data_IF_939815673324
#
_entry.id   IF_939815673324
#
_cell.length_a   1.000
_cell.length_b   1.000
_cell.length_c   1.000
_cell.angle_alpha   90.00
_cell.angle_beta   90.00
_cell.angle_gamma   90.00
#
_symmetry.space_group_name_H-M   'P 1'
#
loop_
_entity.id
_entity.type
_entity.pdbx_description
1 polymer ?
#
# COMPACT_ATOMS: atom_id res chain seq x y z
N UNK A 1 -14.63 10.45 14.23
CA UNK A 1 -13.61 9.75 13.82
C UNK A 1 -14.14 8.00 13.54
N UNK A 2 -13.70 7.56 12.20
CA UNK A 2 -14.08 6.23 12.00
C UNK A 2 -13.06 4.97 12.27
N UNK A 3 -13.45 3.75 13.14
CA UNK A 3 -11.84 3.40 13.35
C UNK A 3 -13.08 1.43 13.40
N UNK A 4 -11.85 1.21 12.87
CA UNK A 4 -12.58 -0.85 12.19
C UNK A 4 -12.13 -1.53 13.82
N UNK A 5 -12.59 -2.21 14.44
CA UNK A 5 -12.42 -3.07 15.12
C UNK A 5 -12.27 -4.58 14.74
N UNK A 6 -11.02 -5.18 14.61
CA UNK A 6 -10.91 -6.84 14.27
C UNK A 6 -11.24 -7.83 15.66
N UNK A 7 -11.66 -7.93 15.77
CA UNK A 7 -12.43 -9.25 17.31
C UNK A 7 -12.74 -10.06 17.44
N UNK A 8 -12.34 -10.92 18.25
CA UNK A 8 -13.09 -12.47 18.03
C UNK A 8 -14.23 -12.49 19.10
N UNK A 9 -15.31 -12.64 18.39
CA UNK A 9 -16.90 -12.82 18.81
C UNK A 9 -17.17 -14.00 19.82
N UNK A 10 -17.30 -14.19 21.15
CA UNK A 10 -17.75 -15.19 21.78
C UNK A 10 -18.46 -15.81 21.32
N UNK A 11 -18.29 -17.53 20.80
CA UNK A 11 -19.60 -18.47 20.42
C UNK A 11 -20.69 -18.43 21.11
N UNK A 12 -21.45 -17.51 21.75
CA UNK A 12 -23.05 -17.74 22.15
C UNK A 12 -24.21 -16.79 21.53
N UNK A 13 -25.03 -16.92 21.40
CA UNK A 13 -26.23 -16.67 21.08
C UNK A 13 -26.18 -15.15 21.87
N UNK A 14 -26.53 -14.13 20.96
CA UNK A 14 -26.59 -12.99 21.25
C UNK A 14 -25.22 -12.16 21.97
N UNK A 15 -23.83 -12.90 21.12
CA UNK A 15 -22.74 -12.09 21.49
C UNK A 15 -22.79 -10.92 20.62
N UNK A 16 -23.16 -10.97 19.85
CA UNK A 16 -23.13 -9.55 18.46
C UNK A 16 -24.06 -8.32 19.37
N UNK A 17 -24.80 -8.91 20.14
CA UNK A 17 -25.85 -7.84 20.44
C UNK A 17 -25.31 -6.98 21.79
N UNK A 18 -24.50 -7.95 22.65
CA UNK A 18 -23.58 -7.63 23.56
C UNK A 18 -22.91 -6.22 22.62
N UNK A 19 -21.94 -6.77 21.63
CA UNK A 19 -21.07 -5.61 21.31
C UNK A 19 -21.66 -4.09 20.50
N UNK A 20 -22.80 -4.57 20.08
CA UNK A 20 -23.81 -3.54 19.32
C UNK A 20 -24.31 -2.66 20.99
N UNK A 21 -24.48 -3.14 21.80
CA UNK A 21 -24.89 -2.50 23.43
C UNK A 21 -23.64 -1.82 23.60
N UNK A 22 -22.62 -2.09 23.98
CA UNK A 22 -21.70 -1.77 24.43
C UNK A 22 -21.31 -0.15 23.48
N UNK A 23 -20.75 -0.53 22.26
CA UNK A 23 -21.00 0.38 20.98
C UNK A 23 -21.87 1.94 21.53
N UNK A 24 -23.01 1.76 21.30
CA UNK A 24 -24.60 2.52 21.98
C UNK A 24 -24.04 3.16 22.98
N UNK A 25 -24.05 2.31 23.89
CA UNK A 25 -24.03 2.94 25.22
C UNK A 25 -22.36 4.02 25.50
N UNK A 26 -21.20 4.02 24.40
CA UNK A 26 -20.72 4.99 24.56
C UNK A 26 -20.64 6.12 23.61
N UNK A 27 -21.67 6.28 22.54
CA UNK A 27 -21.70 6.70 21.52
C UNK A 27 -21.64 6.58 20.22
N UNK A 28 -20.93 5.34 19.98
CA UNK A 28 -20.41 4.87 19.31
C UNK A 28 -21.65 4.25 18.27
N UNK A 29 -21.41 5.10 16.75
CA UNK A 29 -22.21 4.49 15.97
C UNK A 29 -21.81 3.25 14.59
N UNK A 30 -22.15 2.20 14.12
CA UNK A 30 -22.02 0.94 13.72
C UNK A 30 -22.04 1.31 12.35
N UNK A 31 -21.07 2.07 11.57
CA UNK A 31 -21.01 2.07 10.19
C UNK A 31 -20.90 0.64 9.45
N UNK A 32 -20.51 -0.22 9.74
CA UNK A 32 -20.20 -1.84 8.74
C UNK A 32 -20.08 -2.71 9.87
N UNK A 33 -20.42 -3.49 9.29
CA UNK A 33 -19.92 -4.99 10.14
C UNK A 33 -19.97 -6.18 8.98
N UNK A 34 -18.80 -6.84 9.66
CA UNK A 34 -18.81 -8.12 8.77
C UNK A 34 -18.17 -9.36 9.62
N UNK A 35 -19.31 -10.20 9.60
CA UNK A 35 -18.94 -11.64 10.78
C UNK A 35 -19.17 -12.95 9.84
N UNK A 36 -18.43 -13.52 9.24
CA UNK A 36 -18.51 -14.42 8.44
C UNK A 36 -17.37 -16.09 9.47
N UNK A 37 -18.74 -16.83 10.28
CA UNK A 37 -18.18 -18.10 10.92
C UNK A 37 -17.65 -19.38 10.30
N UNK A 38 -18.03 -19.35 8.74
CA UNK A 38 -17.29 -19.99 8.04
C UNK A 38 -15.56 -19.56 7.52
N UNK A 39 -15.31 -18.39 8.03
CA UNK A 39 -13.83 -18.13 7.44
C UNK A 39 -13.06 -18.20 8.59
N UNK A 40 -13.27 -17.78 9.47
CA UNK A 40 -12.74 -18.03 11.22
C UNK A 40 -14.01 -18.09 12.21
N UNK A 41 -13.31 -18.90 13.14
CA UNK A 41 -14.68 -19.17 13.97
C UNK A 41 -15.17 -18.46 14.93
N UNK A 42 -14.69 -17.11 14.76
CA UNK A 42 -14.50 -15.46 15.81
C UNK A 42 -14.63 -14.55 15.40
N UNK A 43 -14.03 -14.43 14.12
CA UNK A 43 -13.71 -12.95 13.81
C UNK A 43 -14.86 -12.40 13.49
N UNK A 44 -14.76 -10.90 14.17
CA UNK A 44 -16.09 -10.17 13.67
C UNK A 44 -15.01 -8.67 13.26
N UNK A 45 -15.79 -8.16 12.67
CA UNK A 45 -15.16 -6.45 11.91
C UNK A 45 -16.42 -5.70 12.00
N UNK A 46 -16.03 -4.57 12.74
CA UNK A 46 -17.20 -3.73 12.70
C UNK A 46 -16.14 -2.68 13.14
N UNK A 47 -16.59 -1.76 11.83
CA UNK A 47 -16.74 0.18 11.95
C UNK A 47 -17.13 0.87 12.66
N UNK A 48 -16.64 1.38 13.11
CA UNK A 48 -17.57 2.64 14.27
C UNK A 48 -17.18 3.52 13.75
N UNK A 49 -18.15 4.55 14.08
CA UNK A 49 -17.79 5.89 13.63
C UNK A 49 -18.38 6.64 15.45
N UNK A 50 -17.06 7.24 15.93
CA UNK A 50 -16.86 7.95 17.42
C UNK A 50 -16.24 8.97 17.88
N UNK A 51 -16.02 9.54 18.73
CA UNK A 51 -14.79 9.80 19.28
C UNK A 51 -13.35 9.60 19.86
N UNK A 52 -12.32 10.02 19.56
CA UNK A 52 -11.31 9.52 20.06
C UNK A 52 -11.57 8.51 21.76
N UNK A 53 -12.34 9.44 22.79
CA UNK A 53 -12.39 9.12 24.16
C UNK A 53 -13.61 7.82 24.29
N UNK A 54 -14.71 8.13 23.15
CA UNK A 54 -15.42 6.74 23.06
C UNK A 54 -14.77 5.68 22.52
N UNK A 55 -13.81 5.83 22.11
CA UNK A 55 -13.30 4.69 20.92
C UNK A 55 -12.30 3.77 22.31
N UNK A 56 -11.63 4.74 23.04
CA UNK A 56 -11.18 4.09 24.02
C UNK A 56 -11.96 3.06 25.15
N UNK A 57 -13.13 3.86 25.35
CA UNK A 57 -13.98 3.06 26.13
C UNK A 57 -14.67 1.96 25.89
N UNK A 58 -15.16 2.02 24.40
CA UNK A 58 -15.61 1.00 24.00
C UNK A 58 -14.67 -0.24 23.85
N UNK A 59 -13.37 0.14 23.07
CA UNK A 59 -12.10 -1.12 23.55
C UNK A 59 -12.25 -1.74 24.78
N UNK A 60 -11.90 -0.76 25.90
CA UNK A 60 -12.17 -1.59 27.34
C UNK A 60 -12.90 -2.30 27.77
N UNK A 61 -14.31 -2.00 27.15
CA UNK A 61 -15.82 -2.81 27.54
C UNK A 61 -15.11 -3.93 26.72
N UNK A 62 -15.37 -4.01 25.62
CA UNK A 62 -15.63 -5.06 24.60
C UNK A 62 -14.57 -6.36 25.11
N UNK A 63 -13.25 -5.60 25.58
CA UNK A 63 -12.53 -6.18 26.25
C UNK A 63 -12.76 -7.02 27.57
N UNK A 64 -13.19 -6.21 28.49
CA UNK A 64 -13.65 -6.97 29.36
C UNK A 64 -14.99 -8.07 29.31
N UNK A 65 -15.92 -8.13 28.04
CA UNK A 65 -16.77 -8.57 27.80
C UNK A 65 -16.20 -9.53 27.06
N UNK A 66 -14.84 -10.28 26.92
CA UNK A 66 -14.46 -11.59 26.16
C UNK A 66 -13.89 -11.03 25.13
N UNK A 67 -13.97 -10.18 24.34
CA UNK A 67 -13.74 -9.32 22.92
C UNK A 67 -12.41 -9.31 23.06
N UNK A 68 -11.52 -10.03 22.46
CA UNK A 68 -10.04 -9.91 21.98
C UNK A 68 -9.68 -9.08 21.09
N UNK A 69 -9.24 -8.02 21.32
CA UNK A 69 -8.90 -6.99 20.49
C UNK A 69 -7.78 -7.12 20.40
N UNK A 70 -7.09 -7.86 19.28
CA UNK A 70 -5.47 -7.48 18.84
C UNK A 70 -4.57 -8.64 19.87
N UNK A 71 -3.35 -9.64 19.58
CA UNK A 71 -2.95 -10.29 20.14
C UNK A 71 -2.55 -11.38 20.73
N UNK A 72 -3.59 -12.67 20.83
CA UNK A 72 -3.88 -13.44 21.29
C UNK A 72 -2.51 -14.73 20.56
N UNK A 73 -1.16 -14.53 20.67
CA UNK A 73 -0.65 -15.36 20.04
C UNK A 73 -0.81 -16.82 19.94
N UNK A 74 -1.73 -17.34 20.44
CA UNK A 74 -1.97 -18.81 20.68
C UNK A 74 -3.48 -19.25 20.29
N UNK A 75 -3.96 -18.10 19.24
CA UNK A 75 -5.04 -19.05 17.93
C UNK A 75 -4.53 -20.47 17.26
N UNK A 76 -5.48 -21.00 17.37
CA UNK A 76 -5.11 -21.95 16.12
C UNK A 76 -4.68 -21.75 14.59
N UNK A 77 -3.18 -21.95 14.16
CA UNK A 77 -3.01 -21.98 12.73
C UNK A 77 -4.43 -22.87 11.87
N UNK A 78 -5.09 -22.28 11.93
CA UNK A 78 -6.54 -22.93 11.25
C UNK A 78 -6.52 -21.94 9.75
N UNK A 79 -6.20 -23.07 8.56
CA UNK A 79 -6.30 -22.68 7.19
C UNK A 79 -7.75 -22.75 6.68
N UNK A 80 -8.69 -21.75 6.09
CA UNK A 80 -9.60 -22.65 4.98
C UNK A 80 -8.83 -22.58 3.59
N UNK A 81 -9.41 -24.19 2.97
CA UNK A 81 -9.12 -24.61 1.96
C UNK A 81 -10.55 -24.68 1.15
N UNK A 82 -10.35 -23.97 0.26
CA UNK A 82 -11.76 -23.71 -0.71
C UNK A 82 -11.18 -24.66 -2.13
N UNK A 83 -12.49 -25.66 -1.99
CA UNK A 83 -11.75 -26.73 -3.39
C UNK A 83 -13.47 -27.15 -3.73
N UNK A 84 -13.07 -27.45 -5.33
CA UNK A 84 -14.24 -27.73 -6.66
C UNK A 84 -14.40 -28.74 -6.86
N UNK A 85 -15.44 -29.91 -6.25
CA UNK A 85 -15.34 -31.51 -6.56
C UNK A 85 -16.29 -31.37 -7.95
N UNK A 86 -16.33 -32.26 -8.60
CA UNK A 86 -16.86 -31.95 -9.96
C UNK A 86 -17.56 -34.57 -9.49
N UNK A 87 -18.63 -34.80 -9.27
CA UNK A 87 -19.50 -35.65 -8.60
C UNK A 87 -20.23 -35.89 -9.57
N UNK A 88 -20.48 -37.17 -10.18
CA UNK A 88 -21.83 -37.39 -10.35
C UNK A 88 -22.88 -37.34 -9.84
N UNK A 89 -24.04 -36.44 -10.90
CA UNK A 89 -24.85 -36.62 -10.03
C UNK A 89 -26.04 -37.97 -9.91
N UNK A 90 -26.09 -38.15 -9.17
CA UNK A 90 -26.35 -39.78 -8.49
C UNK A 90 -26.34 -39.72 -6.83
N UNK A 91 -27.24 -39.96 -6.36
CA UNK A 91 -27.61 -40.34 -4.82
C UNK A 91 -26.31 -40.76 -3.88
N UNK A 92 -25.90 -40.09 -2.92
CA UNK A 92 -24.74 -40.50 -2.14
C UNK A 92 -23.49 -40.08 -2.93
N UNK A 93 -23.54 -39.45 -4.14
CA UNK A 93 -22.05 -39.52 -4.66
C UNK A 93 -21.32 -38.89 -4.28
N UNK A 94 -21.09 -37.51 -2.81
CA UNK A 94 -20.50 -36.59 -2.09
C UNK A 94 -20.24 -37.74 -0.71
N UNK A 95 -21.10 -38.54 -0.78
CA UNK A 95 -20.52 -39.71 0.88
C UNK A 95 -19.05 -40.19 0.88
N UNK A 96 -18.72 -40.55 -0.30
CA UNK A 96 -16.91 -40.81 -0.27
C UNK A 96 -15.59 -39.56 0.41
N UNK A 97 -15.95 -39.05 -0.33
CA UNK A 97 -14.92 -36.91 0.27
C UNK A 97 -15.69 -36.45 1.38
N UNK A 98 -16.99 -36.66 2.39
CA UNK A 98 -17.09 -36.87 3.28
C UNK A 98 -16.72 -37.33 4.67
N UNK A 99 -16.77 -39.06 4.46
CA UNK A 99 -15.84 -39.92 4.97
C UNK A 99 -14.62 -39.58 5.06
N UNK A 100 -13.91 -39.05 4.12
CA UNK A 100 -12.35 -38.84 3.94
C UNK A 100 -12.02 -37.80 4.89
N UNK A 101 -12.81 -36.18 4.61
CA UNK A 101 -12.91 -35.10 5.52
C UNK A 101 -12.98 -35.40 7.13
N UNK A 102 -14.29 -36.27 7.62
CA UNK A 102 -14.25 -36.69 8.89
C UNK A 102 -13.04 -37.80 9.40
N UNK A 103 -12.34 -38.49 8.55
CA UNK A 103 -11.35 -39.46 8.64
C UNK A 103 -10.12 -38.42 9.12
N UNK A 104 -9.88 -37.08 8.54
CA UNK A 104 -8.73 -36.19 8.48
C UNK A 104 -9.20 -35.15 10.04
N UNK A 105 -10.57 -35.42 10.34
CA UNK A 105 -11.11 -34.22 11.37
C UNK A 105 -11.27 -32.91 10.87
N UNK A 106 -11.98 -32.71 9.48
CA UNK A 106 -11.72 -31.85 8.59
C UNK A 106 -13.28 -30.87 9.00
N UNK A 107 -13.22 -30.22 9.12
CA UNK A 107 -14.86 -29.58 9.85
C UNK A 107 -14.91 -28.84 7.88
N UNK A 108 -16.56 -28.81 7.27
CA UNK A 108 -16.65 -27.86 6.13
C UNK A 108 -17.04 -26.55 6.62
N UNK A 109 -16.27 -25.55 6.89
CA UNK A 109 -17.47 -23.58 6.98
C UNK A 109 -18.24 -23.33 5.65
N UNK A 110 -17.97 -24.08 5.10
CA UNK A 110 -18.69 -23.84 3.47
C UNK A 110 -19.19 -24.51 2.32
N UNK A 111 -20.29 -24.88 2.38
CA UNK A 111 -20.83 -25.63 0.87
C UNK A 111 -22.35 -25.34 0.13
N UNK A 112 -21.70 -25.62 -0.90
CA UNK A 112 -22.80 -25.21 -2.14
C UNK A 112 -22.46 -26.08 -3.26
N UNK A 113 -24.03 -26.75 -3.79
CA UNK A 113 -23.98 -27.69 -5.17
C UNK A 113 -24.43 -26.98 -5.85
N UNK A 114 -24.12 -27.39 -7.39
CA UNK A 114 -24.71 -26.99 -8.44
C UNK A 114 -25.06 -27.84 -9.57
N UNK A 115 -26.26 -28.13 -9.85
CA UNK A 115 -26.36 -29.22 -11.28
C UNK A 115 -25.52 -28.33 -12.49
N UNK A 116 -24.85 -28.87 -13.35
CA UNK A 116 -24.34 -28.71 -14.40
C UNK A 116 -25.36 -28.79 -15.58
N UNK A 117 -26.66 -29.64 -15.37
CA UNK A 117 -27.07 -30.48 -16.95
C UNK A 117 -26.86 -31.30 -17.47
N UNK A 118 -25.24 -32.28 -17.27
CA UNK A 118 -24.14 -32.52 -17.51
C UNK A 118 -24.20 -34.17 -17.09
N UNK A 119 -25.26 -34.34 -15.89
CA UNK A 119 -24.91 -35.63 -15.57
C UNK A 119 -23.68 -35.14 -14.07
N UNK A 120 -23.26 -34.40 -13.93
CA UNK A 120 -22.52 -34.33 -12.69
C UNK A 120 -22.87 -32.67 -12.06
N UNK A 121 -22.76 -33.08 -10.69
CA UNK A 121 -22.63 -31.80 -10.07
C UNK A 121 -21.23 -31.21 -9.59
N UNK A 122 -21.33 -29.82 -9.36
CA UNK A 122 -20.13 -29.35 -8.55
C UNK A 122 -20.62 -28.78 -7.50
N UNK A 123 -19.60 -29.60 -6.67
CA UNK A 123 -19.79 -29.33 -4.96
C UNK A 123 -18.33 -28.06 -4.87
N UNK A 124 -18.90 -27.08 -4.16
CA UNK A 124 -17.84 -26.25 -3.74
C UNK A 124 -17.69 -26.12 -1.89
N UNK A 125 -16.71 -26.47 -1.51
CA UNK A 125 -16.61 -26.81 0.04
C UNK A 125 -15.11 -25.84 0.72
N UNK A 126 -15.38 -24.95 1.58
CA UNK A 126 -14.93 -24.30 2.25
C UNK A 126 -14.62 -25.79 3.46
N UNK A 127 -12.83 -26.14 3.18
CA UNK A 127 -12.64 -26.88 4.42
C UNK A 127 -11.54 -25.91 5.07
N UNK A 128 -12.25 -26.18 6.44
CA UNK A 128 -11.13 -25.94 7.89
C UNK A 128 -10.63 -26.58 8.66
N UNK A 129 -8.34 -26.01 7.84
CA UNK A 129 -8.04 -27.49 8.02
C UNK A 129 -6.84 -27.08 9.68
N UNK A 130 -7.03 -27.41 11.11
CA UNK A 130 -6.15 -26.96 11.40
C UNK A 130 -4.83 -27.47 11.84
N UNK A 131 -4.60 -28.67 11.11
CA UNK A 131 -2.97 -28.99 10.98
C UNK A 131 -2.77 -28.53 9.22
N UNK A 132 -1.89 -27.80 8.63
CA UNK A 132 -1.35 -27.99 7.62
C UNK A 132 -0.76 -28.78 7.14
N UNK A 133 -0.12 -29.50 7.33
CA UNK A 133 0.83 -30.94 7.14
C UNK A 133 0.09 -31.80 7.01
N UNK A 134 -1.44 -31.93 6.73
CA UNK A 134 -2.29 -33.06 6.11
C UNK A 134 -2.86 -32.31 4.98
N UNK A 135 -3.01 -31.50 4.51
CA UNK A 135 -3.60 -30.99 3.35
C UNK A 135 -3.12 -31.85 1.92
N UNK A 136 -2.09 -32.20 1.74
CA UNK A 136 -1.31 -33.06 1.14
C UNK A 136 -2.08 -34.66 0.43
N UNK A 137 -2.22 -34.75 2.19
CA UNK A 137 -2.65 -36.12 2.08
C UNK A 137 -4.38 -35.76 2.29
N UNK A 138 -4.75 -35.25 2.71
CA UNK A 138 -6.58 -35.06 2.72
C UNK A 138 -7.02 -35.14 0.62
N UNK A 139 -6.00 -33.96 0.10
CA UNK A 139 -6.29 -33.59 -0.93
C UNK A 139 -5.97 -35.06 -2.24
N UNK A 140 -4.77 -35.25 -1.79
CA UNK A 140 -4.15 -36.55 -2.42
C UNK A 140 -5.49 -37.79 -2.61
N UNK A 141 -6.59 -38.24 -1.31
CA UNK A 141 -7.42 -39.00 -0.84
C UNK A 141 -8.58 -38.56 -1.72
N UNK A 142 -9.13 -37.49 -1.72
CA UNK A 142 -9.87 -36.76 -2.29
C UNK A 142 -9.87 -37.17 -3.29
N UNK A 143 -8.94 -37.14 -4.40
CA UNK A 143 -8.34 -37.05 -5.99
C UNK A 143 -8.56 -38.99 -6.71
N UNK A 144 -8.33 -39.34 -5.62
CA UNK A 144 -8.75 -40.82 -5.87
C UNK A 144 -9.85 -41.09 -6.33
N UNK A 145 -10.78 -40.27 -5.38
CA UNK A 145 -12.64 -40.86 -5.42
C UNK A 145 -13.65 -39.74 -6.38
N UNK A 146 -12.89 -38.43 -6.47
CA UNK A 146 -13.57 -37.89 -7.68
C UNK A 146 -12.67 -36.58 -8.15
N UNK A 147 -12.71 -35.56 -9.34
CA UNK A 147 -11.85 -34.68 -9.86
C UNK A 147 -12.11 -33.86 -8.57
N UNK A 148 -10.93 -33.10 -8.16
CA UNK A 148 -11.33 -32.20 -7.12
C UNK A 148 -10.39 -30.77 -7.88
N UNK A 149 -10.36 -29.67 -7.89
CA UNK A 149 -10.09 -28.15 -8.26
C UNK A 149 -9.61 -27.59 -7.18
N UNK A 150 -8.06 -27.51 -6.44
CA UNK A 150 -7.97 -26.19 -5.56
C UNK A 150 -8.85 -24.62 -6.10
N UNK A 151 -9.29 -24.37 -5.89
CA UNK A 151 -9.42 -22.86 -6.07
C UNK A 151 -8.17 -22.20 -5.52
N UNK A 152 -7.29 -22.27 -6.26
CA UNK A 152 -6.37 -20.94 -6.49
C UNK A 152 -6.99 -20.11 -7.17
N UNK A 153 -6.96 -18.73 -6.84
CA UNK A 153 -7.49 -17.07 -7.26
C UNK A 153 -7.69 -17.18 -8.63
N UNK A 154 -7.63 -17.70 -9.85
CA UNK A 154 -8.07 -17.59 -11.13
C UNK A 154 -9.42 -17.56 -11.39
N UNK A 155 -10.27 -18.37 -10.74
CA UNK A 155 -11.75 -18.99 -11.22
C UNK A 155 -12.42 -17.84 -10.43
N UNK A 156 -13.16 -17.00 -11.93
CA UNK A 156 -14.09 -16.46 -12.07
C UNK A 156 -15.88 -17.00 -11.56
N UNK A 157 -16.09 -16.59 -10.19
CA UNK A 157 -17.70 -16.73 -9.74
C UNK A 157 -17.81 -16.07 -8.56
N UNK A 158 -18.83 -15.46 -8.67
CA UNK A 158 -19.43 -14.36 -8.00
C UNK A 158 -20.19 -14.81 -6.45
N UNK A 159 -19.40 -15.74 -5.70
CA UNK A 159 -19.73 -16.85 -4.80
C UNK A 159 -18.82 -16.56 -4.31
N UNK A 160 -17.55 -16.16 -4.04
CA UNK A 160 -16.50 -16.85 -3.16
C UNK A 160 -16.89 -15.66 -2.21
N UNK A 161 -17.13 -16.15 -0.48
CA UNK A 161 -17.30 -14.90 0.63
C UNK A 161 -16.28 -14.05 0.45
N UNK A 162 -16.10 -12.80 0.49
CA UNK A 162 -15.60 -11.71 0.48
C UNK A 162 -14.31 -12.34 1.34
N UNK A 163 -15.07 -12.58 2.59
CA UNK A 163 -14.25 -12.94 4.06
C UNK A 163 -13.02 -13.93 3.49
N UNK A 164 -13.31 -14.68 3.00
CA UNK A 164 -11.87 -15.96 2.38
C UNK A 164 -11.02 -15.23 1.68
N UNK A 165 -11.54 -14.60 0.53
CA UNK A 165 -10.47 -13.91 -0.16
C UNK A 165 -9.77 -13.07 0.50
N UNK A 166 -9.99 -12.02 1.20
CA UNK A 166 -8.82 -11.17 2.05
C UNK A 166 -8.25 -11.78 3.14
N UNK A 167 -8.85 -12.76 3.82
CA UNK A 167 -7.66 -13.59 5.23
C UNK A 167 -6.81 -13.93 4.39
N UNK A 168 -7.13 -15.07 2.85
CA UNK A 168 -5.83 -15.33 2.43
C UNK A 168 -4.90 -14.55 1.93
N UNK A 169 -5.48 -13.52 1.37
CA UNK A 169 -4.67 -12.49 0.77
C UNK A 169 -3.98 -11.89 1.75
N UNK A 170 -4.23 -11.80 3.08
CA UNK A 170 -3.41 -11.13 4.56
C UNK A 170 -2.28 -12.41 4.89
N UNK A 171 -2.82 -13.32 4.85
CA UNK A 171 -1.89 -14.44 4.96
C UNK A 171 -0.32 -14.61 3.86
N UNK A 172 -0.97 -14.42 2.82
CA UNK A 172 0.09 -14.16 1.92
C UNK A 172 0.83 -13.02 1.75
N UNK A 173 0.00 -11.97 2.17
CA UNK A 173 1.17 -10.64 2.66
C UNK A 173 1.93 -10.87 3.43
N UNK A 174 1.68 -11.33 4.76
CA UNK A 174 2.51 -11.81 5.65
C UNK A 174 3.54 -12.54 4.93
N UNK A 175 3.67 -13.56 4.96
CA UNK A 175 4.70 -14.54 4.10
C UNK A 175 5.35 -14.17 2.66
N UNK A 176 4.65 -12.93 2.18
CA UNK A 176 5.84 -12.50 0.89
C UNK A 176 6.69 -11.01 1.99
N UNK A 177 5.72 -10.23 2.56
CA UNK A 177 6.81 -9.48 3.76
C UNK A 177 7.55 -9.76 5.06
N UNK A 178 6.70 -10.94 5.23
CA UNK A 178 7.52 -11.25 6.62
C UNK A 178 7.18 -10.47 7.83
N UNK A 179 5.80 -9.93 7.72
CA UNK A 179 4.89 -9.27 8.54
C UNK A 179 4.92 -10.07 10.01
N UNK A 180 4.55 -9.19 11.33
CA UNK A 180 4.09 -9.41 12.62
C UNK A 180 2.54 -9.47 12.42
N UNK A 181 2.22 -10.04 13.42
CA UNK A 181 0.62 -10.51 13.80
C UNK A 181 -0.23 -9.02 13.48
N UNK A 182 0.85 -8.26 14.12
CA UNK A 182 -0.15 -6.78 14.05
C UNK A 182 -0.37 -6.21 12.87
N UNK A 183 0.97 -6.37 12.29
CA UNK A 183 0.82 -5.59 11.24
C UNK A 183 0.09 -6.15 9.97
N UNK A 184 0.00 -7.67 10.33
CA UNK A 184 -1.07 -8.76 9.26
C UNK A 184 -2.50 -8.19 9.60
N UNK A 185 -2.78 -8.04 10.93
CA UNK A 185 -4.22 -7.37 11.31
C UNK A 185 -4.21 -6.15 10.69
N UNK A 186 -3.54 -5.28 10.37
CA UNK A 186 -3.86 -4.29 9.79
C UNK A 186 -4.05 -4.40 8.30
N UNK A 187 -3.55 -5.49 7.21
CA UNK A 187 -3.37 -5.77 5.99
C UNK A 187 -5.01 -6.17 5.84
N UNK A 188 -5.65 -7.10 6.99
CA UNK A 188 -6.72 -7.97 7.05
C UNK A 188 -7.84 -6.27 6.95
N UNK A 189 -7.53 -5.51 7.74
CA UNK A 189 -8.80 -4.60 7.82
C UNK A 189 -8.74 -3.95 6.68
N UNK A 190 -7.75 -3.26 6.08
CA UNK A 190 -7.54 -2.95 4.89
C UNK A 190 -8.05 -3.56 3.52
N UNK A 191 -7.67 -4.51 3.66
CA UNK A 191 -8.39 -5.73 2.63
C UNK A 191 -9.98 -5.82 2.49
N UNK A 192 -10.33 -5.88 3.78
CA UNK A 192 -12.00 -5.87 3.95
C UNK A 192 -12.45 -4.11 4.00
N UNK A 193 -11.90 -3.29 4.00
CA UNK A 193 -11.97 -2.20 3.70
C UNK A 193 -11.92 -1.80 1.92
N UNK A 194 -11.04 -2.43 1.65
CA UNK A 194 -10.83 -2.34 -0.13
C UNK A 194 -11.88 -3.30 -0.39
N UNK A 195 -12.32 -4.55 -0.26
CA UNK A 195 -13.27 -5.37 -0.58
C UNK A 195 -14.98 -4.78 -0.64
N UNK A 196 -14.93 -4.28 0.24
CA UNK A 196 -16.08 -3.36 0.59
C UNK A 196 -16.29 -2.50 -0.80
N UNK A 197 -15.75 -1.75 -0.94
CA UNK A 197 -15.55 -0.25 -1.29
C UNK A 197 -15.76 -1.10 -3.46
N UNK A 198 -14.80 -2.16 -3.20
CA UNK A 198 -14.87 -2.68 -4.79
C UNK A 198 -16.66 -3.48 -4.92
N UNK A 199 -16.48 -4.55 -3.94
CA UNK A 199 -17.90 -4.66 -4.27
C UNK A 199 -19.39 -3.77 -4.40
N UNK A 200 -19.39 -2.67 -3.64
CA UNK A 200 -20.47 -1.33 -3.67
C UNK A 200 -19.83 -0.53 -5.10
N UNK A 201 -18.70 -1.09 -5.86
CA UNK A 201 -18.84 -0.13 -6.98
C UNK A 201 -18.77 -1.77 -7.97
N UNK A 202 -19.56 -2.46 -7.93
CA UNK A 202 -19.37 -3.48 -8.87
C UNK A 202 -18.51 -3.84 -9.32
N UNK A 203 -17.28 -4.15 -8.56
CA UNK A 203 -16.11 -3.97 -9.37
C UNK A 203 -15.60 -5.31 -9.56
N UNK A 204 -14.55 -6.08 -9.75
CA UNK A 204 -14.24 -7.27 -9.33
C UNK A 204 -12.88 -7.23 -8.41
N UNK A 205 -12.75 -7.25 -7.44
CA UNK A 205 -11.30 -7.64 -6.13
C UNK A 205 -10.53 -8.41 -6.90
N UNK A 206 -10.41 -9.67 -7.71
CA UNK A 206 -8.95 -9.93 -8.16
C UNK A 206 -8.13 -9.34 -8.91
N UNK A 207 -8.52 -8.74 -9.54
CA UNK A 207 -7.14 -7.74 -10.16
C UNK A 207 -6.61 -7.35 -9.15
N UNK A 208 -7.28 -6.10 -8.97
CA UNK A 208 -6.86 -4.78 -7.31
C UNK A 208 -6.05 -5.92 -6.55
N UNK A 209 -6.35 -6.53 -6.11
CA UNK A 209 -5.66 -7.86 -4.98
C UNK A 209 -4.35 -8.12 -5.53
N UNK A 210 -5.24 -8.67 -6.88
CA UNK A 210 -3.48 -9.53 -7.41
C UNK A 210 -2.38 -8.47 -7.87
N UNK A 211 -2.74 -7.21 -8.24
CA UNK A 211 -1.56 -6.00 -8.43
C UNK A 211 -0.63 -5.16 -7.27
N UNK A 212 -1.60 -5.70 -6.42
CA UNK A 212 -1.15 -5.09 -4.77
C UNK A 212 -0.06 -6.61 -4.15
N UNK A 213 -0.56 -7.78 -4.41
CA UNK A 213 0.30 -8.68 -4.03
C UNK A 213 1.44 -8.57 -5.17
N UNK A 214 1.48 -8.54 -6.45
CA UNK A 214 3.03 -8.11 -7.75
C UNK A 214 4.15 -6.92 -7.12
N UNK A 215 2.93 -6.04 -6.39
CA UNK A 215 3.54 -4.88 -5.82
C UNK A 215 4.98 -5.09 -4.86
N UNK A 216 3.82 -6.04 -3.81
CA UNK A 216 4.36 -6.53 -2.42
C UNK A 216 5.76 -7.56 -2.76
N UNK A 217 5.58 -8.42 -3.87
CA UNK A 217 6.00 -9.59 -4.40
C UNK A 217 7.55 -8.76 -5.32
N UNK A 218 7.28 -7.79 -5.96
CA UNK A 218 8.07 -6.91 -6.69
C UNK A 218 8.96 -6.50 -5.68
N UNK A 219 8.78 -5.82 -4.68
CA UNK A 219 9.37 -5.06 -3.88
C UNK A 219 10.27 -5.77 -2.77
N UNK A 220 9.75 -7.22 -3.14
CA UNK A 220 11.10 -7.92 -1.74
C UNK A 220 11.85 -8.86 -2.64
N UNK A 221 11.35 -9.20 -4.07
CA UNK A 221 12.50 -9.68 -5.04
C UNK A 221 13.64 -8.63 -5.54
N UNK A 222 13.67 -7.22 -5.38
CA UNK A 222 14.31 -6.57 -6.01
C UNK A 222 15.14 -6.16 -4.60
N UNK A 223 15.32 -6.72 -3.49
CA UNK A 223 16.35 -6.66 -2.09
C UNK A 223 17.22 -6.37 -1.97
N UNK A 224 18.40 -6.44 -1.29
CA UNK A 224 19.65 -6.95 -0.92
C UNK A 224 20.30 -7.08 -2.38
N UNK A 225 21.18 -8.53 -2.27
CA UNK A 225 21.53 -8.34 -3.55
C UNK A 225 21.30 -8.13 -4.79
N UNK A 226 19.64 -8.27 -4.84
CA UNK A 226 19.12 -8.15 -6.09
C UNK A 226 18.43 -6.57 -6.35
N UNK A 227 19.15 -5.77 -5.18
CA UNK A 227 18.57 -4.09 -5.66
C UNK A 227 19.65 -3.78 -6.42
N UNK A 228 19.13 -3.32 -7.66
CA UNK A 228 20.41 -3.16 -8.92
C UNK A 228 20.03 -1.42 -9.25
N UNK A 229 20.23 -0.44 -8.61
CA UNK A 229 19.59 0.69 -9.33
C UNK A 229 20.58 1.44 -10.52
N UNK A 230 20.20 1.99 -11.18
CA UNK A 230 20.68 2.67 -12.61
C UNK A 230 21.21 3.97 -11.76
N UNK A 231 22.67 4.13 -12.44
CA UNK A 231 23.12 5.58 -11.50
C UNK A 231 24.13 6.05 -12.78
N UNK A 232 23.73 7.30 -12.86
CA UNK A 232 24.20 8.43 -13.73
C UNK A 232 24.82 9.25 -13.12
N UNK A 233 25.13 10.24 -13.96
CA UNK A 233 25.44 11.74 -12.97
C UNK A 233 26.04 12.95 -14.57
N UNK A 234 26.40 13.97 -14.04
CA UNK A 234 26.16 15.09 -15.04
C UNK A 234 27.21 16.15 -13.95
N UNK A 235 28.57 16.23 -14.94
CA UNK A 235 28.97 17.29 -13.73
C UNK A 235 28.53 18.57 -14.31
N UNK A 236 28.08 19.19 -13.12
CA UNK A 236 27.32 20.75 -14.02
C UNK A 236 28.27 22.10 -14.08
N UNK A 237 29.30 21.98 -12.83
CA UNK A 237 29.93 23.14 -13.05
C UNK A 237 31.29 22.43 -12.15
N UNK A 238 32.87 23.04 -11.89
CA UNK A 238 33.55 22.39 -11.57
C UNK A 238 33.48 22.22 -9.86
N UNK A 239 32.74 22.46 -9.09
CA UNK A 239 32.04 22.23 -7.97
C UNK A 239 30.84 21.64 -8.04
N UNK A 240 30.20 21.32 -8.56
CA UNK A 240 28.95 20.46 -8.56
C UNK A 240 28.75 19.43 -9.57
N UNK A 241 28.23 18.58 -9.09
CA UNK A 241 27.56 17.37 -9.41
C UNK A 241 26.86 16.80 -9.34
N UNK A 242 25.75 16.75 -10.32
CA UNK A 242 24.13 15.83 -10.14
C UNK A 242 24.27 14.32 -10.47
N UNK A 243 23.93 13.89 -9.25
CA UNK A 243 23.71 12.36 -9.65
C UNK A 243 22.45 11.80 -9.51
N UNK A 244 22.18 11.06 -10.80
CA UNK A 244 20.59 10.67 -10.73
C UNK A 244 20.52 8.96 -10.20
N UNK A 245 20.02 8.71 -9.62
CA UNK A 245 20.10 7.22 -8.83
C UNK A 245 17.96 6.58 -9.41
N UNK A 246 18.31 5.87 -10.29
CA UNK A 246 17.04 5.25 -10.78
C UNK A 246 16.89 3.84 -9.65
N UNK A 247 16.00 4.18 -8.73
CA UNK A 247 16.09 2.14 -7.97
C UNK A 247 14.90 1.45 -9.01
N UNK A 248 14.83 0.32 -8.27
CA UNK A 248 13.80 -1.17 -9.02
C UNK A 248 12.62 -0.15 -9.70
N UNK A 249 12.05 0.51 -8.38
CA UNK A 249 10.70 1.16 -8.34
C UNK A 249 10.66 2.14 -7.35
N UNK A 250 9.76 2.87 -7.55
CA UNK A 250 9.50 4.35 -6.61
C UNK A 250 10.10 5.58 -7.59
N UNK A 251 10.23 6.50 -6.90
CA UNK A 251 10.74 7.66 -7.97
C UNK A 251 12.52 7.75 -7.72
N UNK A 252 12.91 8.57 -8.70
CA UNK A 252 14.20 8.73 -9.09
C UNK A 252 15.07 9.83 -7.77
N UNK A 253 15.87 9.60 -7.09
CA UNK A 253 16.27 10.36 -6.04
C UNK A 253 17.41 10.84 -7.13
N UNK A 254 17.58 12.37 -6.70
CA UNK A 254 18.48 12.90 -7.49
C UNK A 254 19.23 13.55 -6.10
N UNK A 255 20.75 13.67 -6.63
CA UNK A 255 21.96 14.31 -5.48
C UNK A 255 22.72 15.38 -6.15
N UNK A 256 22.63 16.21 -5.62
CA UNK A 256 24.04 17.56 -6.04
C UNK A 256 24.79 17.24 -4.86
N UNK A 257 26.25 17.24 -5.40
CA UNK A 257 27.34 16.96 -4.61
C UNK A 257 27.72 18.15 -4.92
N UNK A 258 28.69 18.87 -3.40
CA UNK A 258 29.60 19.93 -3.53
C UNK A 258 30.89 19.22 -2.54
N UNK A 259 31.78 19.86 -2.06
CA UNK A 259 32.80 19.55 -1.74
C UNK A 259 32.61 19.85 -0.20
N UNK A 260 31.51 20.41 0.27
CA UNK A 260 31.68 20.47 1.84
C UNK A 260 30.01 19.78 1.85
N UNK A 261 28.91 19.42 0.99
CA UNK A 261 27.39 19.27 1.46
C UNK A 261 26.57 18.53 0.37
N UNK A 262 25.72 17.67 0.87
CA UNK A 262 24.34 16.58 -0.27
C UNK A 262 23.18 17.61 0.34
N UNK A 263 22.92 17.61 -1.37
CA UNK A 263 21.55 17.81 -1.38
C UNK A 263 20.74 17.09 -1.90
N UNK A 264 19.95 16.48 -1.26
CA UNK A 264 18.91 15.30 -2.29
C UNK A 264 17.59 16.21 -2.64
N UNK A 265 17.07 15.56 -3.86
CA UNK A 265 15.88 16.03 -4.04
C UNK A 265 15.04 14.49 -4.33
N UNK A 266 13.73 14.14 -3.20
CA UNK A 266 12.98 13.00 -3.39
C UNK A 266 14.14 12.00 -2.63
N UNK A 267 13.41 10.72 -2.61
CA UNK A 267 14.39 9.77 -1.85
C UNK A 267 13.77 8.51 -1.75
N UNK A 268 12.95 8.15 -3.38
CA UNK A 268 12.32 6.73 -3.48
C UNK A 268 11.21 6.10 -2.56
N UNK A 269 11.65 4.85 -2.05
CA UNK A 269 10.44 3.89 -1.09
C UNK A 269 11.40 3.71 0.04
N UNK A 270 11.12 4.15 1.16
CA UNK A 270 10.91 3.17 2.68
C UNK A 270 12.11 1.60 2.42
N UNK A 271 11.33 1.19 2.04
CA UNK A 271 11.97 -0.61 1.67
C UNK A 271 13.37 -1.19 1.17
N UNK A 272 13.63 0.19 0.27
CA UNK A 272 15.12 0.52 0.29
C UNK A 272 15.78 0.87 0.50
N UNK A 273 15.31 1.55 1.83
CA UNK A 273 16.54 1.99 2.53
C UNK A 273 17.61 1.56 2.90
N UNK A 274 17.93 0.69 3.22
CA UNK A 274 19.12 -0.31 3.67
C UNK A 274 20.30 -0.25 2.49
N UNK A 275 19.97 -0.12 1.36
CA UNK A 275 20.23 -0.87 0.04
C UNK A 275 20.62 0.92 -0.96
N UNK A 276 19.82 2.08 -0.23
CA UNK A 276 20.01 3.19 -1.02
C UNK A 276 20.98 3.78 0.07
N UNK A 277 21.00 3.81 1.46
CA UNK A 277 22.24 3.84 2.56
C UNK A 277 23.61 3.24 1.65
N UNK A 278 23.63 1.94 1.53
CA UNK A 278 24.34 1.43 1.66
C UNK A 278 25.34 2.26 0.05
N UNK A 279 24.61 2.21 -1.20
CA UNK A 279 24.90 2.83 -1.72
C UNK A 279 25.34 4.06 -1.71
N UNK A 280 24.47 4.87 -0.84
CA UNK A 280 25.17 6.38 -0.54
C UNK A 280 26.39 6.53 -0.12
N UNK A 281 26.99 5.73 0.75
CA UNK A 281 28.51 5.33 1.41
C UNK A 281 29.16 5.08 0.27
N UNK A 282 29.31 4.08 -0.61
CA UNK A 282 29.49 4.24 -1.90
C UNK A 282 30.35 4.81 -2.92
N UNK A 283 28.99 6.02 -3.23
CA UNK A 283 29.24 7.02 -3.96
C UNK A 283 29.74 8.06 -3.53
N UNK A 284 29.39 8.54 -2.06
CA UNK A 284 29.74 9.66 -1.70
C UNK A 284 31.13 9.38 -0.30
N UNK A 285 32.06 10.01 -0.43
CA UNK A 285 32.74 10.06 0.58
C UNK A 285 32.68 10.86 1.82
N UNK A 286 32.74 10.17 2.61
CA UNK A 286 32.30 10.82 4.14
C UNK A 286 30.72 10.78 4.61
N UNK A 287 29.78 10.05 3.31
CA UNK A 287 28.77 10.08 3.76
C UNK A 287 28.22 10.00 5.16
N UNK A 288 28.78 9.64 5.76
CA UNK A 288 28.61 8.94 7.55
C UNK A 288 28.38 10.75 8.19
N UNK A 289 29.24 11.59 7.98
CA UNK A 289 29.27 12.93 8.76
C UNK A 289 29.28 13.93 7.51
N UNK A 290 29.17 14.10 6.61
CA UNK A 290 28.61 15.03 5.69
C UNK A 290 27.54 15.56 6.18
N UNK A 291 27.21 17.39 5.39
CA UNK A 291 26.20 17.47 5.74
C UNK A 291 24.85 17.29 4.87
N UNK A 292 23.99 16.53 5.15
CA UNK A 292 22.62 16.17 4.14
C UNK A 292 21.64 16.87 4.39
N UNK A 293 21.12 17.75 3.18
CA UNK A 293 19.60 18.23 3.45
C UNK A 293 18.62 17.55 2.24
N UNK A 294 17.34 17.38 1.97
CA UNK A 294 16.28 16.92 0.85
C UNK A 294 15.58 18.23 0.80
N UNK A 295 15.08 18.24 -0.46
CA UNK A 295 14.31 19.01 -1.18
C UNK A 295 13.27 17.99 -1.32
N UNK A 296 11.96 18.02 -1.27
CA UNK A 296 10.64 17.25 -1.29
C UNK A 296 9.75 18.23 -2.19
N UNK A 297 9.64 17.11 -3.31
CA UNK A 297 8.46 17.70 -4.39
C UNK A 297 7.18 17.58 -4.24
N UNK A 298 6.60 16.45 -3.17
CA UNK A 298 5.56 16.10 -2.65
C UNK A 298 5.12 15.03 -1.76
N UNK A 299 4.15 14.47 -1.19
CA UNK A 299 4.15 13.77 0.22
C UNK A 299 3.99 12.41 -0.22
N UNK A 300 3.88 11.89 -1.63
CA UNK A 300 3.70 10.50 -2.16
C UNK A 300 5.00 9.43 -1.79
N UNK A 301 4.49 8.15 -1.11
CA UNK A 301 5.26 6.89 -0.45
C UNK A 301 6.41 7.21 -1.26
N UNK A 302 6.47 6.78 -2.35
CA UNK A 302 7.60 6.74 -3.00
C UNK A 302 9.12 7.87 -3.60
N UNK A 303 8.41 9.18 -2.75
CA UNK A 303 9.47 10.38 -3.05
C UNK A 303 9.78 10.33 -1.97
N UNK A 304 9.27 10.42 -0.50
CA UNK A 304 9.65 10.49 0.90
C UNK A 304 10.46 9.01 1.49
N UNK A 305 10.54 8.23 1.39
CA UNK A 305 10.79 7.23 2.17
C UNK A 305 11.24 6.93 3.07
N UNK A 306 12.98 7.64 2.96
CA UNK A 306 14.10 7.94 3.59
C UNK A 306 14.25 9.07 4.07
N UNK A 307 13.09 9.94 4.57
CA UNK A 307 13.58 11.07 5.12
C UNK A 307 14.23 11.27 6.52
N UNK A 308 14.11 10.20 7.20
CA UNK A 308 14.75 9.89 8.45
C UNK A 308 16.47 10.61 8.79
N UNK A 309 17.21 9.90 6.66
CA UNK A 309 18.46 10.40 6.83
C UNK A 309 19.18 12.03 6.62
N UNK A 310 17.85 12.80 6.08
CA UNK A 310 18.37 13.75 6.36
C UNK A 310 18.60 14.83 7.74
N UNK A 311 19.54 16.20 8.13
CA UNK A 311 19.60 16.01 9.04
C UNK A 311 18.41 17.75 8.58
N UNK A 312 17.87 17.89 7.74
CA UNK A 312 17.15 19.20 7.51
C UNK A 312 16.23 18.88 5.97
N UNK A 313 15.07 19.05 6.35
CA UNK A 313 14.13 18.21 4.73
C UNK A 313 13.21 19.80 4.54
N UNK A 314 13.49 20.53 3.36
CA UNK A 314 12.51 21.59 2.88
C UNK A 314 11.68 20.78 2.11
N UNK A 315 10.41 21.89 2.16
CA UNK A 315 8.87 21.22 1.36
C UNK A 315 8.18 22.91 1.27
N UNK A 316 6.99 22.39 0.48
CA UNK A 316 5.93 23.32 0.48
C UNK A 316 5.25 23.22 1.83
N UNK A 317 4.50 24.10 1.59
CA UNK A 317 3.74 24.49 3.30
C UNK A 317 2.55 23.52 3.06
N UNK A 318 2.30 23.12 1.71
CA UNK A 318 0.69 21.68 1.44
C UNK A 318 1.40 20.54 1.88
N UNK A 319 2.61 20.21 1.57
CA UNK A 319 3.47 19.51 1.93
C UNK A 319 3.25 18.81 3.46
N UNK A 320 3.74 20.28 3.51
CA UNK A 320 3.91 20.02 5.42
C UNK A 320 2.85 19.28 6.08
N UNK A 321 1.72 20.32 5.44
CA UNK A 321 0.06 20.07 6.10
C UNK A 321 -0.46 18.49 5.92
N UNK A 322 0.35 17.88 4.83
CA UNK A 322 0.03 16.55 4.31
C UNK A 322 0.24 15.72 5.34
N UNK A 323 2.37 15.95 5.81
CA UNK A 323 2.85 15.10 6.90
C UNK A 323 2.15 15.57 8.01
N UNK A 324 1.68 16.65 8.65
CA UNK A 324 1.50 16.41 9.73
C UNK A 324 -0.15 15.75 10.10
N UNK A 325 -0.99 15.50 8.58
CA UNK A 325 -2.31 15.06 9.38
C UNK A 325 -1.40 13.54 9.13
N UNK A 326 -0.58 12.80 8.70
CA UNK A 326 0.21 11.87 8.92
C UNK A 326 0.86 11.26 10.28
N UNK A 327 1.55 12.34 10.76
CA UNK A 327 2.11 11.87 12.03
C UNK A 327 1.14 11.98 12.88
N UNK A 328 -0.06 13.28 13.15
CA UNK A 328 -1.55 12.95 13.88
C UNK A 328 -2.21 11.41 13.61
N UNK A 329 -1.76 10.69 12.45
CA UNK A 329 -2.82 9.65 12.74
C UNK A 329 -4.30 9.80 11.74
N UNK A 330 -4.05 11.30 11.04
CA UNK A 330 -5.17 11.33 10.43
C UNK A 330 -5.45 11.15 8.74
N UNK A 331 -6.33 11.15 8.05
CA UNK A 331 -6.07 10.69 6.51
C UNK A 331 -5.27 11.73 5.80
N UNK A 332 -4.40 11.65 5.23
CA UNK A 332 -3.44 12.41 4.51
C UNK A 332 -4.13 12.62 3.43
N UNK A 333 -3.78 13.42 2.40
CA UNK A 333 -3.97 14.25 1.09
C UNK A 333 -4.71 12.93 0.20
N UNK A 334 -3.77 11.56 0.14
CA UNK A 334 -4.27 10.90 -0.81
C UNK A 334 -5.45 9.82 -0.48
N UNK A 335 -5.56 10.06 1.06
CA UNK A 335 -6.59 8.97 1.77
C UNK A 335 -7.69 9.70 2.41
N UNK A 336 -7.68 11.03 1.72
CA UNK A 336 -8.91 11.78 1.71
C UNK A 336 -10.06 11.00 0.83
N UNK A 337 -9.43 10.75 -0.23
CA UNK A 337 -10.03 9.69 -0.92
C UNK A 337 -10.29 8.30 -0.45
N UNK A 338 -11.85 8.47 -0.20
CA UNK A 338 -12.38 6.54 0.44
C UNK A 338 -12.06 5.83 0.02
N UNK A 339 -12.07 6.07 -1.92
CA UNK A 339 -11.62 4.70 -2.11
C UNK A 339 -10.34 4.97 -2.58
N UNK A 340 -9.48 5.68 -2.55
CA UNK A 340 -8.28 5.48 -2.41
C UNK A 340 -7.21 5.27 -0.83
N UNK A 341 -7.80 5.44 0.24
CA UNK A 341 -7.33 4.72 1.32
C UNK A 341 -6.67 3.94 2.36
N UNK A 342 -7.82 2.47 1.17
CA UNK A 342 -7.31 1.23 1.94
C UNK A 342 -6.09 0.76 1.15
N UNK A 343 -5.98 1.04 0.21
CA UNK A 343 -4.66 1.16 -0.97
C UNK A 343 -3.46 1.94 -0.18
N UNK A 344 -3.72 2.99 -0.51
CA UNK A 344 -2.34 4.37 0.63
C UNK A 344 -1.92 3.34 1.45
N UNK A 345 -2.95 2.50 2.78
CA UNK A 345 -2.95 2.36 4.03
C UNK A 345 -1.72 0.45 3.66
N UNK A 346 -1.99 0.10 2.76
CA UNK A 346 -1.82 -0.93 2.15
C UNK A 346 -0.35 -0.83 1.82
N UNK A 347 -0.05 0.27 0.86
CA UNK A 347 1.02 0.73 0.12
C UNK A 347 1.89 1.15 1.43
N UNK A 348 1.73 1.51 2.44
CA UNK A 348 2.76 2.34 3.74
C UNK A 348 2.85 0.74 3.86
N UNK A 349 2.56 -0.56 4.34
CA UNK A 349 3.36 -1.29 4.65
C UNK A 349 3.87 -2.14 4.20
N UNK A 350 3.44 -1.82 2.81
CA UNK A 350 4.71 -2.46 1.64
C UNK A 350 5.46 -2.05 1.62
N UNK A 351 5.69 -0.75 1.64
CA UNK A 351 6.92 0.13 1.85
C UNK A 351 7.46 0.13 2.78
N UNK A 352 7.12 0.34 3.78
CA UNK A 352 7.57 0.26 5.28
C UNK A 352 7.51 1.67 5.51
N UNK A 353 6.93 2.54 5.18
CA UNK A 353 6.86 3.90 5.07
C UNK A 353 6.36 4.21 6.64
N UNK A 354 7.52 4.98 6.92
CA UNK A 354 7.27 5.83 8.85
C UNK A 354 7.46 7.37 8.49
N UNK A 355 6.39 8.25 8.92
CA UNK A 355 6.32 9.72 8.48
C UNK A 355 7.30 10.31 8.94
N UNK A 356 7.99 11.51 8.47
CA UNK A 356 9.58 12.30 8.96
C UNK A 356 8.92 12.45 10.33
N UNK A 357 10.11 13.12 11.14
CA UNK A 357 10.43 14.00 12.34
C UNK A 357 9.93 15.29 11.82
N UNK A 358 8.72 15.83 12.20
CA UNK A 358 8.51 17.39 12.11
C UNK A 358 9.42 18.37 12.30
N UNK A 359 10.18 18.10 13.34
CA UNK A 359 11.51 18.94 13.44
C UNK A 359 12.30 19.69 12.55
N UNK A 360 12.09 18.11 12.04
CA UNK A 360 13.66 18.50 11.24
C UNK A 360 12.70 18.91 9.62
N UNK A 361 11.92 19.66 9.58
CA UNK A 361 10.75 20.07 8.61
C UNK A 361 10.96 21.18 8.32
N UNK A 362 11.30 21.87 7.37
CA UNK A 362 11.40 23.37 6.86
C UNK A 362 10.53 24.08 5.91
N UNK A 363 9.46 24.91 6.58
CA UNK A 363 8.36 25.15 5.17
C UNK A 363 9.23 26.35 4.52
N UNK A 364 9.25 26.41 3.01
CA UNK A 364 9.64 27.59 2.21
C UNK A 364 8.69 27.82 2.11
N UNK A 365 7.58 28.21 1.62
CA UNK A 365 6.47 28.93 1.83
C UNK A 365 4.99 28.01 1.20
N UNK A 366 4.09 29.37 1.30
CA UNK A 366 2.33 28.41 0.83
C UNK A 366 2.23 29.09 -0.81
N UNK A 367 1.63 28.48 -1.53
CA UNK A 367 0.89 28.53 -2.98
C UNK A 367 0.35 30.01 -2.40
N UNK A 368 0.13 31.17 -3.24
CA UNK A 368 -1.04 32.23 -3.21
C UNK A 368 -1.39 32.49 -4.70
N UNK A 369 -2.29 32.98 -5.22
CA UNK A 369 -2.76 33.05 -6.41
C UNK A 369 -3.45 32.04 -6.92
N UNK A 370 -3.43 32.27 -8.86
CA UNK A 370 -4.24 31.37 -9.67
C UNK A 370 -3.30 31.11 -10.41
N UNK A 371 -1.57 31.17 -10.69
CA UNK A 371 -0.88 30.99 -11.84
C UNK A 371 -0.83 28.91 -11.62
N UNK A 372 -0.63 28.38 -12.70
CA UNK A 372 -0.14 27.35 -12.71
C UNK A 372 0.80 26.75 -11.82
N UNK A 373 1.65 27.46 -12.08
CA UNK A 373 2.78 27.24 -10.81
C UNK A 373 3.22 28.01 -10.66
N UNK A 374 2.77 28.38 -9.05
CA UNK A 374 3.18 29.93 -7.92
C UNK A 374 4.20 29.99 -7.17
N UNK A 375 4.82 30.73 -7.30
CA UNK A 375 5.99 30.65 -6.17
C UNK A 375 5.96 30.94 -4.99
N UNK A 376 6.41 29.69 -4.33
CA UNK A 376 6.46 29.94 -2.64
C UNK A 376 7.52 30.13 -1.88
N UNK A 377 8.80 30.15 -2.44
CA UNK A 377 10.10 31.22 -2.56
C UNK A 377 10.95 30.53 -2.80
N UNK A 378 12.38 30.71 -1.96
CA UNK A 378 13.62 29.92 -2.64
C UNK A 378 14.74 29.43 -1.37
N UNK A 379 15.68 28.47 -1.69
CA UNK A 379 17.07 28.08 -0.83
C UNK A 379 18.17 28.00 -1.71
N UNK A 380 18.99 28.36 -0.86
CA UNK A 380 20.73 28.49 -1.51
C UNK A 380 21.32 27.00 -1.02
N UNK A 381 21.99 26.27 -2.23
CA UNK A 381 22.66 24.94 -1.84
C UNK A 381 23.73 25.64 -3.07
N UNK A 382 24.96 25.20 -2.40
CA UNK A 382 26.43 25.65 -3.31
C UNK A 382 26.82 26.96 -3.95
N UNK A 383 25.85 27.34 -3.35
CA UNK A 383 25.83 29.22 -4.00
C UNK A 383 24.84 29.25 -4.84
N UNK A 384 24.08 28.64 -5.01
CA UNK A 384 23.36 28.71 -6.30
C UNK A 384 21.78 28.83 -5.75
N UNK A 385 21.05 29.64 -6.45
CA UNK A 385 19.07 29.48 -5.78
C UNK A 385 18.26 28.76 -6.30
N UNK A 386 17.63 27.74 -5.79
CA UNK A 386 16.52 26.70 -6.14
C UNK A 386 15.31 27.64 -5.49
N UNK A 387 14.62 28.11 -6.62
CA UNK A 387 13.32 28.31 -6.76
C UNK A 387 12.02 27.56 -6.70
N UNK A 388 11.34 27.99 -5.57
CA UNK A 388 9.92 26.72 -5.47
C UNK A 388 9.02 26.93 -6.19
N UNK A 389 7.93 26.51 -7.01
CA UNK A 389 6.92 26.63 -7.02
C UNK A 389 5.65 25.14 -7.02
N UNK A 390 4.57 25.63 -6.67
CA UNK A 390 3.71 24.97 -6.37
C UNK A 390 3.09 24.63 -7.08
N UNK A 391 2.00 23.44 -7.30
CA UNK A 391 1.10 23.29 -8.31
C UNK A 391 0.32 23.49 -8.01
N UNK A 392 -1.35 23.16 -9.06
CA UNK A 392 -2.91 23.61 -7.85
C UNK A 392 -3.26 22.52 -7.76
N UNK A 393 -2.14 21.29 -7.19
CA UNK A 393 -2.30 19.78 -7.02
C UNK A 393 -2.95 19.01 -8.09
N UNK A 394 -2.38 19.48 -8.92
CA UNK A 394 -3.10 18.51 -10.11
C UNK A 394 -2.65 17.01 -10.00
N UNK A 395 -1.30 16.66 -9.77
CA UNK A 395 -0.88 15.49 -9.03
C UNK A 395 -1.46 14.60 -7.63
N UNK A 396 -1.00 15.80 -6.86
CA UNK A 396 -1.16 15.85 -5.42
C UNK A 396 -0.92 17.38 -4.87
N UNK A 397 -1.87 17.77 -3.65
CA UNK A 397 -1.95 18.95 -3.69
C UNK A 397 -0.61 18.95 -2.24
N UNK A 398 0.22 20.15 -2.79
CA UNK A 398 1.17 20.21 -2.29
C UNK A 398 2.34 20.07 -3.02
N UNK A 399 2.05 19.29 -4.42
CA UNK A 399 3.12 18.93 -5.94
C UNK A 399 3.78 20.55 -6.53
N UNK A 400 5.21 20.59 -6.16
CA UNK A 400 6.08 21.34 -6.16
C UNK A 400 7.35 21.32 -7.41
N UNK A 401 7.32 22.16 -8.25
CA UNK A 401 9.00 22.42 -8.98
C UNK A 401 10.14 23.03 -8.67
N UNK A 402 10.82 22.07 -8.83
CA UNK A 402 11.96 23.16 -8.29
C UNK A 402 12.83 23.55 -9.32
N UNK A 403 13.41 24.81 -8.90
CA UNK A 403 14.07 25.28 -10.11
C UNK A 403 15.11 26.45 -9.67
N UNK A 404 16.41 26.09 -10.99
CA UNK A 404 17.57 26.55 -10.74
C UNK A 404 18.17 26.55 -11.95
N UNK A 405 17.36 28.23 -12.24
CA UNK A 405 18.27 28.86 -13.51
C UNK A 405 19.39 29.38 -13.90
N UNK A 406 20.70 29.41 -12.97
CA UNK A 406 21.74 29.32 -13.20
C UNK A 406 22.62 28.20 -13.74
N UNK A 407 22.07 26.75 -13.18
CA UNK A 407 22.45 25.62 -14.25
C UNK A 407 21.04 24.86 -14.82
N UNK A 408 20.11 25.61 -15.27
CA UNK A 408 19.55 25.82 -16.29
C UNK A 408 18.73 24.28 -16.05
N UNK A 409 18.23 24.10 -14.67
CA UNK A 409 18.26 22.70 -14.11
C UNK A 409 16.86 22.68 -12.87
N UNK A 410 15.66 21.16 -13.69
CA UNK A 410 14.32 21.76 -13.25
C UNK A 410 13.99 20.31 -12.43
N UNK A 411 13.95 20.19 -11.18
CA UNK A 411 13.21 18.80 -10.67
C UNK A 411 11.65 19.14 -10.86
N UNK A 412 11.01 18.11 -11.08
CA UNK A 412 9.62 18.64 -11.66
C UNK A 412 8.97 17.86 -10.51
N UNK A 413 8.84 16.54 -10.06
CA UNK A 413 8.48 15.89 -9.33
C UNK A 413 7.54 14.89 -10.34
N UNK A 414 6.16 14.41 -9.96
CA UNK A 414 5.64 13.78 -10.56
C UNK A 414 4.57 14.57 -11.61
N UNK A 415 4.63 16.10 -11.45
CA UNK A 415 4.02 16.79 -12.40
C UNK A 415 4.37 16.46 -13.62
N UNK A 416 5.64 15.91 -14.23
CA UNK A 416 6.51 15.54 -15.22
C UNK A 416 6.99 14.16 -15.01
N UNK A 417 6.58 12.88 -15.62
CA UNK A 417 6.93 11.74 -15.75
C UNK A 417 7.55 11.07 -17.00
N UNK A 418 8.69 10.60 -16.94
CA UNK A 418 9.05 10.17 -18.44
C UNK A 418 9.12 8.89 -18.86
N UNK A 419 7.54 8.56 -19.10
CA UNK A 419 7.57 7.14 -19.46
C UNK A 419 8.43 6.71 -20.47
N UNK A 420 8.51 7.09 -21.16
CA UNK A 420 9.39 6.97 -22.78
C UNK A 420 11.32 6.58 -22.19
N UNK A 421 11.74 7.22 -20.90
CA UNK A 421 12.95 6.90 -20.09
C UNK A 421 12.85 6.11 -18.74
N UNK A 422 12.16 4.78 -19.02
CA UNK A 422 11.48 4.05 -18.32
C UNK A 422 12.36 3.09 -18.14
N UNK A 423 13.49 2.43 -16.99
CA UNK A 423 13.97 1.24 -16.82
C UNK A 423 13.31 0.02 -17.40
N UNK A 424 13.63 -1.05 -17.38
CA UNK A 424 12.59 -2.21 -17.56
C UNK A 424 11.88 -2.34 -16.86
N UNK A 425 12.73 -2.49 -15.45
CA UNK A 425 12.65 -2.39 -13.76
C UNK A 425 11.04 -1.53 -13.76
N UNK A 426 11.06 -0.14 -14.10
CA UNK A 426 10.67 1.07 -13.83
C UNK A 426 9.37 0.62 -14.62
N UNK A 427 9.17 0.03 -16.16
CA UNK A 427 8.14 -0.45 -16.84
C UNK A 427 7.35 -1.17 -16.36
N UNK A 428 8.01 -2.38 -15.93
CA UNK A 428 7.36 -3.50 -15.24
C UNK A 428 6.81 -3.33 -14.02
N UNK A 429 7.18 -2.53 -13.36
CA UNK A 429 6.30 -1.67 -12.11
C UNK A 429 5.26 -0.80 -12.03
N UNK A 430 5.32 0.00 -13.38
CA UNK A 430 4.44 1.19 -13.67
C UNK A 430 3.08 0.00 -14.56
N UNK A 431 3.35 -1.02 -14.81
CA UNK A 431 2.66 -1.77 -15.77
C UNK A 431 1.23 -1.92 -14.25
N UNK A 432 1.70 -1.59 -13.16
CA UNK A 432 0.64 -2.40 -12.02
C UNK A 432 -0.04 -1.10 -11.86
N UNK A 433 0.42 -0.12 -12.03
CA UNK A 433 -0.45 1.15 -11.69
C UNK A 433 -2.16 1.84 -12.81
N UNK A 434 -1.79 0.65 -13.83
CA UNK A 434 -3.90 1.15 -14.23
C UNK A 434 -4.91 0.61 -13.19
N UNK A 435 -4.13 -0.37 -12.27
CA UNK A 435 -5.21 -1.45 -11.34
C UNK A 435 -5.36 -1.12 -9.74
N UNK A 436 -5.15 0.38 -10.21
CA UNK A 436 -5.06 1.31 -8.51
C UNK A 436 -6.91 1.14 -8.52
N UNK A 437 -7.15 1.69 -7.46
CA UNK A 437 -9.02 1.43 -7.11
C UNK A 437 -9.10 3.44 -7.62
N UNK A 438 -7.84 3.80 -7.85
CA UNK A 438 -8.43 5.49 -8.44
C UNK A 438 -7.54 5.99 -9.66
N UNK A 439 -7.19 6.97 -9.81
CA UNK A 439 -6.18 7.31 -10.96
C UNK A 439 -5.03 7.62 -10.01
N UNK A 440 -3.62 8.03 -10.47
CA UNK A 440 -2.49 8.58 -9.80
C UNK A 440 -2.56 10.09 -9.53
N UNK A 441 -2.90 10.43 -10.63
CA UNK A 441 -3.48 12.50 -10.46
C UNK A 441 -4.59 12.42 -9.83
N UNK A 442 -4.72 13.25 -8.76
CA UNK A 442 -6.14 13.82 -8.10
C UNK A 442 -6.92 14.85 -8.89
N UNK A 443 -6.51 15.59 -9.99
CA UNK A 443 -7.10 16.07 -11.03
C UNK A 443 -6.44 16.12 -12.34
N UNK A 444 -6.50 15.11 -13.16
CA UNK A 444 -5.96 14.57 -14.31
C UNK A 444 -5.54 16.07 -15.03
N UNK A 445 -6.56 17.22 -15.45
CA UNK A 445 -6.90 17.97 -16.32
C UNK A 445 -5.95 18.98 -15.41
N UNK A 446 -5.96 19.40 -14.27
CA UNK A 446 -5.03 20.51 -13.59
C UNK A 446 -3.61 20.25 -13.68
N UNK A 447 -3.80 18.36 -13.85
CA UNK A 447 -1.73 17.79 -14.00
C UNK A 447 -1.33 17.73 -15.03
N UNK A 448 -2.60 17.99 -16.19
CA UNK A 448 -2.02 18.27 -17.76
C UNK A 448 -1.57 19.52 -17.86
N UNK A 449 -2.38 20.33 -17.44
CA UNK A 449 -2.21 21.67 -17.27
C UNK A 449 -0.72 21.95 -17.08
N UNK A 450 -0.02 21.69 -15.64
CA UNK A 450 0.72 22.31 -15.06
C UNK A 450 2.09 21.35 -16.07
N UNK A 451 2.03 19.69 -16.30
CA UNK A 451 2.86 19.39 -17.31
C UNK A 451 3.00 20.25 -18.38
N UNK A 452 1.97 20.39 -19.17
CA UNK A 452 2.14 21.37 -20.69
C UNK A 452 2.69 22.42 -20.43
N UNK A 453 2.60 23.56 -19.56
CA UNK A 453 3.15 24.65 -19.09
C UNK A 453 4.42 24.29 -19.03
N UNK A 454 4.94 23.30 -17.82
CA UNK A 454 6.42 22.95 -17.37
C UNK A 454 7.33 22.78 -18.60
N UNK A 455 6.74 22.13 -19.13
CA UNK A 455 7.78 21.46 -20.68
C UNK A 455 8.33 22.44 -21.42
N UNK A 456 6.94 23.29 -21.83
CA UNK A 456 6.93 24.47 -22.59
C UNK A 456 8.10 25.25 -22.04
N UNK A 457 7.69 25.77 -20.73
CA UNK A 457 8.67 27.03 -19.67
C UNK A 457 10.17 26.65 -19.70
N UNK A 458 10.31 25.34 -19.90
CA UNK A 458 11.72 25.08 -19.75
C UNK A 458 12.32 23.79 -20.50
N UNK A 459 11.82 24.59 -21.88
CA UNK A 459 12.27 23.53 -23.00
C UNK A 459 13.81 23.27 -23.14
N UNK A 460 14.14 24.38 -22.43
CA UNK A 460 16.28 24.25 -22.78
C UNK A 460 16.71 24.06 -21.42
N UNK A 461 16.22 23.57 -20.19
CA UNK A 461 16.55 22.92 -18.85
C UNK A 461 16.65 21.69 -19.16
N UNK A 462 17.68 21.17 -18.53
CA UNK A 462 17.77 19.77 -18.03
C UNK A 462 16.61 19.67 -16.81
N UNK A 463 15.47 19.03 -17.78
CA UNK A 463 14.39 18.14 -16.83
C UNK A 463 14.58 17.15 -15.72
N UNK A 464 14.72 17.12 -14.41
CA UNK A 464 14.92 16.08 -13.94
C UNK A 464 13.67 15.16 -13.03
N UNK A 465 13.09 14.42 -13.95
CA UNK A 465 11.48 13.71 -13.99
C UNK A 465 11.52 12.79 -12.61
N UNK A 466 10.09 12.96 -11.62
CA UNK A 466 9.92 12.19 -10.83
C UNK A 466 10.41 10.72 -10.88
N UNK A 467 10.26 10.40 -12.33
CA UNK A 467 9.94 9.10 -12.75
C UNK A 467 11.33 8.85 -13.84
N UNK A 468 11.67 7.84 -14.48
CA UNK A 468 12.35 7.90 -15.93
C UNK A 468 13.33 8.65 -16.00
N UNK A 469 14.17 8.57 -16.96
CA UNK A 469 15.17 9.14 -17.29
C UNK A 469 15.39 10.71 -17.42
N UNK A 470 16.60 10.86 -17.24
CA UNK A 470 16.58 13.24 -17.24
C UNK A 470 16.28 13.13 -18.54
N UNK A 471 15.78 14.15 -19.04
CA UNK A 471 15.49 15.20 -20.65
C UNK A 471 15.86 15.93 -20.67
N UNK A 472 17.02 15.97 -21.42
CA UNK A 472 17.86 16.81 -21.88
C UNK A 472 16.99 17.58 -23.19
N UNK A 473 17.72 18.84 -23.77
CA UNK A 473 17.33 19.60 -24.65
C UNK A 473 18.35 19.76 -25.87
#
# INVERSE_FOLDING_TARGET
MKKTYVTKMPDKAGAFLVAGKIIASHGGNIVRVNYNKAVDLHTLFIEVSASEEEHSLIQDELKKCGYLLDGDENGPKSQILMIVLTLPDVSGAVMPVLEILHKHSVNISYISSQENGTGFQYFKMGLFIENTSEISSLIGEISQVCEIKILDYEVTDRLLDGTVFYVTFANEMRKILGLNQETTNQVLVHANRMMQLLDEQKKSPLKTFDYIRRFATFVRERKGENFKPDVSFITLNDKMTLFTIEPPCGSNTYVLQTDEELLFVDCGFACYRSEMVALFKELFHGYSTIKKSAFITHGDLDHVGILSEFDTIYMSGNCYDNFVLDVSGTADFREQNPLHEPYCRLSRIISGYVPPALEKCIVIGRREGDDILAPIGSHFFGGKRFDFYEGKGGHVRGDTVIVCDELKLVFSGDIYVNIKGFSNEQKEFNALAPFLMTGVDSDPKLAREARDYLVSKYSDYIICPGHGAVKKF
#
